data_IF_222973057682
#
_entry.id   IF_222973057682
#
_cell.length_a   1.000
_cell.length_b   1.000
_cell.length_c   1.000
_cell.angle_alpha   90.00
_cell.angle_beta   90.00
_cell.angle_gamma   90.00
#
_symmetry.space_group_name_H-M   'P 1'
#
loop_
_entity.id
_entity.type
_entity.pdbx_description
1 polymer ?
#
# COMPACT_ATOMS: atom_id res chain seq x y z
N UNK A 1 -46.61 -11.87 57.88
CA UNK A 1 -47.17 -11.01 57.01
C UNK A 1 -46.26 -9.89 56.89
N UNK A 2 -45.80 -9.80 55.61
CA UNK A 2 -45.09 -8.70 54.96
C UNK A 2 -45.45 -8.59 53.71
N UNK A 3 -45.82 -7.30 52.97
CA UNK A 3 -46.36 -7.80 51.62
C UNK A 3 -45.33 -7.00 50.79
N UNK A 4 -44.56 -7.37 49.72
CA UNK A 4 -43.17 -6.98 49.11
C UNK A 4 -43.98 -6.52 47.82
N UNK A 5 -44.48 -5.16 47.74
CA UNK A 5 -44.65 -4.50 47.02
C UNK A 5 -43.40 -4.45 45.74
N UNK A 6 -43.97 -5.54 44.92
CA UNK A 6 -43.13 -5.56 43.28
C UNK A 6 -43.43 -4.14 42.91
N UNK A 7 -42.04 -3.52 42.88
CA UNK A 7 -42.03 -1.92 41.96
C UNK A 7 -41.66 -2.80 40.39
N UNK A 8 -42.71 -2.45 39.70
CA UNK A 8 -42.91 -2.51 38.50
C UNK A 8 -41.87 -1.31 37.73
N UNK A 9 -40.74 -1.70 36.98
CA UNK A 9 -39.99 -0.38 36.41
C UNK A 9 -40.62 0.03 35.68
N UNK A 10 -40.51 1.11 35.13
CA UNK A 10 -41.48 1.82 33.38
C UNK A 10 -40.43 1.39 32.61
N UNK A 11 -41.12 0.54 31.69
CA UNK A 11 -40.63 0.24 29.97
C UNK A 11 -40.33 1.47 29.66
N UNK A 12 -39.03 2.05 29.00
CA UNK A 12 -39.02 3.03 28.56
C UNK A 12 -39.31 2.47 27.46
N UNK A 13 -40.33 3.66 26.33
CA UNK A 13 -40.77 3.52 25.88
C UNK A 13 -39.64 4.34 24.46
N UNK A 14 -39.23 3.37 24.17
CA UNK A 14 -38.25 3.26 22.31
C UNK A 14 -38.51 4.47 21.65
N UNK A 15 -37.36 5.34 21.79
CA UNK A 15 -37.09 6.77 20.86
C UNK A 15 -36.61 5.60 20.05
N UNK A 16 -37.28 5.47 18.14
CA UNK A 16 -36.42 4.72 17.78
C UNK A 16 -35.50 5.61 16.99
N UNK A 17 -33.95 4.90 17.75
CA UNK A 17 -32.70 6.01 16.95
C UNK A 17 -32.92 5.85 15.39
N UNK A 18 -32.49 7.42 15.10
CA UNK A 18 -32.70 7.45 13.64
C UNK A 18 -32.26 6.50 12.86
N UNK A 19 -32.82 5.45 12.30
CA UNK A 19 -31.80 4.58 11.24
C UNK A 19 -31.04 5.38 10.54
N UNK A 20 -30.01 4.94 10.71
CA UNK A 20 -28.75 5.58 10.00
C UNK A 20 -28.27 4.72 8.54
N UNK A 21 -28.72 5.67 7.51
CA UNK A 21 -28.48 5.00 6.84
C UNK A 21 -27.41 5.06 5.71
N UNK A 22 -26.75 4.40 5.22
CA UNK A 22 -25.72 3.99 4.00
C UNK A 22 -26.12 3.84 2.75
N UNK A 23 -25.05 4.59 1.84
CA UNK A 23 -24.75 3.97 0.50
C UNK A 23 -23.98 2.69 0.53
N UNK A 24 -22.73 2.81 1.54
CA UNK A 24 -22.07 1.86 1.21
C UNK A 24 -21.28 1.78 2.87
N UNK A 25 -21.56 0.49 3.30
CA UNK A 25 -20.80 -0.05 4.49
C UNK A 25 -18.95 -0.47 3.98
N UNK A 26 -18.24 -0.25 4.57
CA UNK A 26 -17.33 -0.75 4.69
C UNK A 26 -16.54 -1.54 5.94
N UNK A 27 -16.07 -2.71 5.56
CA UNK A 27 -16.06 -3.10 7.10
C UNK A 27 -14.35 -3.52 7.12
N UNK A 28 -13.26 -3.09 7.85
CA UNK A 28 -12.50 -3.02 8.22
C UNK A 28 -11.92 -2.01 7.41
N UNK A 29 -10.55 -1.04 8.05
CA UNK A 29 -9.82 0.00 8.37
C UNK A 29 -8.22 -0.34 8.15
N UNK A 30 -8.43 -0.67 7.05
CA UNK A 30 -6.62 -1.36 6.46
C UNK A 30 -6.57 -0.65 4.97
N UNK A 31 -5.50 -0.82 4.82
CA UNK A 31 -4.88 -0.68 3.61
C UNK A 31 -6.11 -0.64 2.22
N UNK A 32 -6.57 -1.35 2.53
CA UNK A 32 -8.36 -1.61 1.46
C UNK A 32 -8.95 -1.03 1.91
N UNK A 33 -9.80 -1.01 3.08
CA UNK A 33 -10.77 -0.66 3.48
C UNK A 33 -10.98 1.18 3.38
N UNK A 34 -9.61 1.64 3.93
CA UNK A 34 -9.69 3.48 4.23
C UNK A 34 -9.49 3.75 2.86
N UNK A 35 -8.77 3.52 1.80
CA UNK A 35 -8.87 4.18 0.68
C UNK A 35 -10.37 3.93 -0.20
N UNK A 36 -11.03 2.82 -0.07
CA UNK A 36 -12.20 2.44 -0.71
C UNK A 36 -13.15 3.58 0.12
N UNK A 37 -13.02 3.62 1.03
CA UNK A 37 -14.24 4.87 2.13
C UNK A 37 -13.84 6.03 1.63
N UNK A 38 -12.61 6.72 1.57
CA UNK A 38 -12.27 7.64 0.88
C UNK A 38 -12.72 8.08 -0.42
N UNK A 39 -12.43 7.06 -1.23
CA UNK A 39 -13.08 7.15 -2.73
C UNK A 39 -14.39 7.12 -2.77
N UNK A 40 -15.05 6.71 -2.27
CA UNK A 40 -16.73 6.19 -1.94
C UNK A 40 -17.07 7.49 -1.63
N UNK A 41 -16.73 8.19 -0.40
CA UNK A 41 -17.38 9.89 -0.09
C UNK A 41 -16.75 10.52 -1.04
N UNK A 42 -15.30 10.69 -1.64
CA UNK A 42 -15.14 11.92 -2.91
C UNK A 42 -16.29 11.58 -4.10
N UNK A 43 -16.96 10.58 -4.20
CA UNK A 43 -17.79 10.26 -5.04
C UNK A 43 -19.04 11.09 -4.71
N UNK A 44 -19.41 11.36 -3.29
CA UNK A 44 -20.36 11.81 -2.92
C UNK A 44 -21.44 10.70 -2.10
N UNK A 45 -21.15 9.40 -2.46
CA UNK A 45 -21.57 8.07 -1.54
C UNK A 45 -21.85 8.20 0.11
N UNK A 46 -22.86 8.84 0.68
CA UNK A 46 -22.80 8.45 2.46
C UNK A 46 -22.15 7.14 2.68
N UNK A 47 -21.32 7.12 3.26
CA UNK A 47 -20.13 5.60 4.24
C UNK A 47 -20.14 5.90 5.49
N UNK A 48 -19.91 4.45 5.83
CA UNK A 48 -19.82 4.07 7.10
C UNK A 48 -18.33 3.15 6.64
N UNK A 49 -17.96 3.12 7.84
CA UNK A 49 -16.17 2.86 7.96
C UNK A 49 -16.43 1.97 8.94
N UNK A 50 -16.25 0.60 9.49
CA UNK A 50 -16.35 0.04 10.44
C UNK A 50 -15.09 -0.53 10.63
N UNK A 51 -14.54 -0.82 12.24
CA UNK A 51 -13.17 -1.39 12.34
C UNK A 51 -13.15 -2.13 13.58
N UNK A 52 -12.74 -3.48 13.93
CA UNK A 52 -12.98 -4.53 15.00
C UNK A 52 -12.15 -3.95 16.31
N UNK A 53 -10.46 -2.87 15.67
CA UNK A 53 -9.84 -3.04 16.94
C UNK A 53 -9.28 -1.87 16.38
N UNK A 54 -8.02 -1.49 15.89
CA UNK A 54 -7.64 -0.18 15.83
C UNK A 54 -7.29 0.34 13.79
N UNK A 55 -6.92 1.14 13.43
CA UNK A 55 -7.06 1.43 12.10
C UNK A 55 -5.61 1.14 11.38
N UNK A 56 -5.66 -0.08 10.08
CA UNK A 56 -4.07 -0.47 10.50
C UNK A 56 -3.48 -1.66 11.20
N UNK A 57 -4.46 -1.78 12.23
CA UNK A 57 -3.32 -2.52 13.63
C UNK A 57 -2.83 -4.21 12.73
N UNK A 58 -3.55 -4.58 11.49
CA UNK A 58 -3.54 -5.80 11.40
C UNK A 58 -2.50 -5.73 10.35
N UNK A 59 -2.33 -6.33 9.10
CA UNK A 59 -1.27 -6.65 8.01
C UNK A 59 -0.90 -5.35 7.37
N UNK A 60 -1.80 -4.09 7.75
CA UNK A 60 -1.66 -2.98 6.87
C UNK A 60 -0.58 -2.19 7.59
N UNK A 61 0.00 -2.51 8.83
CA UNK A 61 1.08 -1.98 9.65
C UNK A 61 2.24 -2.55 9.43
N UNK A 62 2.00 -4.05 8.80
CA UNK A 62 3.32 -5.13 8.73
C UNK A 62 3.97 -5.63 7.94
N UNK A 63 3.55 -4.29 6.59
CA UNK A 63 4.00 -4.84 5.17
C UNK A 63 5.68 -4.93 5.29
N UNK A 64 5.77 -4.53 4.43
CA UNK A 64 7.55 -4.53 3.63
C UNK A 64 7.84 -3.35 3.63
N UNK A 65 7.08 -2.31 3.68
CA UNK A 65 6.82 -1.15 3.81
C UNK A 65 7.52 0.14 1.97
N UNK A 66 7.56 -1.20 1.52
CA UNK A 66 8.24 -0.74 -0.06
C UNK A 66 6.75 -1.13 -1.11
N UNK A 67 6.67 0.38 -1.83
CA UNK A 67 5.89 0.42 -2.95
C UNK A 67 6.59 -0.12 -4.29
N UNK A 68 6.17 -0.81 -4.53
CA UNK A 68 7.35 -2.03 -5.74
C UNK A 68 5.60 -2.02 -6.93
N UNK A 69 6.37 -1.85 -7.60
CA UNK A 69 6.22 -1.98 -9.09
C UNK A 69 5.60 -3.12 -9.70
N UNK A 70 5.91 -4.33 -8.39
CA UNK A 70 5.73 -5.93 -9.34
C UNK A 70 6.45 -6.18 -10.27
N UNK A 71 7.50 -6.00 -9.93
CA UNK A 71 8.79 -6.71 -11.21
C UNK A 71 8.93 -8.22 -10.80
N UNK A 72 8.48 -9.15 -10.12
CA UNK A 72 7.85 -9.83 -10.13
C UNK A 72 6.77 -10.83 -11.03
N UNK A 73 5.77 -10.08 -11.01
CA UNK A 73 4.81 -9.76 -12.42
C UNK A 73 5.38 -9.70 -13.09
N UNK A 74 6.37 -8.88 -13.61
CA UNK A 74 6.55 -8.69 -15.04
C UNK A 74 7.80 -9.91 -15.44
N UNK A 75 8.23 -10.63 -15.06
CA UNK A 75 8.96 -11.60 -15.00
C UNK A 75 7.66 -12.82 -15.07
N UNK A 76 6.78 -13.29 -14.46
CA UNK A 76 5.65 -14.04 -15.25
C UNK A 76 5.54 -13.46 -16.44
N UNK A 77 4.82 -12.19 -17.07
CA UNK A 77 4.31 -11.67 -18.29
C UNK A 77 5.43 -12.05 -19.08
N UNK A 78 6.54 -11.79 -19.10
CA UNK A 78 7.54 -12.99 -20.17
C UNK A 78 7.37 -13.84 -20.45
N UNK A 79 7.70 -14.47 -19.31
CA UNK A 79 8.24 -16.05 -19.34
C UNK A 79 5.82 -17.02 -20.02
N UNK A 80 4.98 -16.29 -19.56
CA UNK A 80 3.80 -16.17 -20.17
C UNK A 80 3.57 -15.91 -21.33
N UNK A 81 3.75 -14.89 -22.22
CA UNK A 81 3.86 -14.09 -22.76
C UNK A 81 1.82 -13.16 -22.45
N UNK A 82 2.18 -12.89 -21.17
CA UNK A 82 0.37 -12.46 -20.14
C UNK A 82 0.22 -10.79 -20.20
N UNK A 83 -0.22 -10.93 -21.26
CA UNK A 83 -0.49 -9.10 -21.60
C UNK A 83 -1.27 -8.46 -20.45
N UNK A 84 -2.13 -9.05 -19.73
CA UNK A 84 -2.91 -8.96 -18.78
C UNK A 84 -1.82 -8.93 -17.34
N UNK A 85 -0.85 -9.03 -17.22
CA UNK A 85 0.22 -8.93 -16.08
C UNK A 85 1.34 -7.72 -16.42
N UNK A 86 1.52 -7.83 -17.85
CA UNK A 86 1.91 -6.72 -18.09
C UNK A 86 1.26 -4.79 -17.67
N UNK A 87 0.09 -5.24 -18.23
CA UNK A 87 -1.33 -4.19 -18.01
C UNK A 87 -0.63 -4.01 -16.17
N UNK A 88 -1.08 -4.78 -15.20
CA UNK A 88 -1.07 -4.21 -14.41
C UNK A 88 0.71 -3.91 -13.47
N UNK A 89 1.31 -4.45 -13.59
CA UNK A 89 2.96 -3.95 -14.20
C UNK A 89 2.71 -2.43 -14.53
N UNK A 90 2.39 -2.13 -15.24
CA UNK A 90 2.10 -0.65 -15.72
C UNK A 90 1.57 0.46 -14.74
N UNK A 91 -0.21 -0.56 -14.66
CA UNK A 91 -0.85 0.26 -13.39
C UNK A 91 -0.03 0.53 -12.05
N UNK A 92 0.39 -0.73 -11.32
CA UNK A 92 1.43 -0.53 -10.33
C UNK A 92 2.20 0.12 -10.17
N UNK A 93 3.07 0.75 -11.17
CA UNK A 93 4.30 1.39 -11.50
C UNK A 93 3.53 2.76 -11.72
N UNK A 94 2.33 3.19 -12.25
CA UNK A 94 2.20 4.49 -12.18
C UNK A 94 1.57 4.80 -10.99
N UNK A 95 0.27 4.42 -10.14
CA UNK A 95 -0.06 4.25 -8.79
C UNK A 95 1.32 4.55 -7.91
N UNK A 96 2.94 3.42 -8.10
CA UNK A 96 3.53 4.60 -6.91
C UNK A 96 4.14 5.30 -7.27
N UNK A 97 4.46 6.17 -8.63
CA UNK A 97 4.81 7.33 -8.64
C UNK A 97 3.68 8.19 -7.96
N UNK A 98 2.41 8.11 -8.40
CA UNK A 98 1.25 9.01 -7.72
C UNK A 98 1.56 9.01 -6.69
N UNK A 99 1.74 8.22 -6.11
CA UNK A 99 1.72 8.12 -4.22
C UNK A 99 2.71 8.75 -3.54
N UNK A 100 3.82 8.69 -3.99
CA UNK A 100 5.27 9.18 -4.02
C UNK A 100 5.11 11.08 -4.26
N UNK A 101 4.26 11.45 -5.56
CA UNK A 101 4.03 12.93 -5.65
C UNK A 101 2.57 13.25 -4.31
N UNK A 102 1.85 12.18 -4.39
CA UNK A 102 0.51 13.01 -3.54
C UNK A 102 0.93 12.97 -1.86
N UNK A 103 1.75 12.15 -1.70
CA UNK A 103 2.23 12.37 0.25
C UNK A 103 3.14 12.09 0.29
N UNK A 104 4.47 13.37 -0.27
CA UNK A 104 6.15 12.71 -0.47
C UNK A 104 6.34 13.21 1.29
N UNK A 105 5.71 13.27 2.21
CA UNK A 105 6.07 13.12 3.68
C UNK A 105 5.93 11.75 4.01
N UNK A 106 4.94 11.30 3.43
CA UNK A 106 4.64 9.92 4.08
C UNK A 106 5.48 8.38 3.01
N UNK A 107 5.98 9.20 1.74
CA UNK A 107 6.13 8.20 0.82
C UNK A 107 7.49 8.70 0.28
N UNK A 108 8.81 8.10 -0.07
CA UNK A 108 9.95 8.34 -0.44
C UNK A 108 10.85 7.75 -1.51
N UNK A 109 11.36 7.93 -2.66
CA UNK A 109 12.09 7.08 -3.22
C UNK A 109 13.45 6.20 -2.06
N UNK A 110 13.71 5.19 -2.59
CA UNK A 110 14.88 4.47 -1.90
C UNK A 110 15.63 3.76 -2.94
N UNK A 111 16.71 4.13 -3.10
CA UNK A 111 17.47 3.19 -3.59
C UNK A 111 18.26 2.00 -2.94
N UNK A 112 17.52 0.94 -4.36
CA UNK A 112 18.28 -0.22 -3.62
C UNK A 112 19.24 -0.88 -4.32
N UNK A 113 20.21 -1.67 -3.71
CA UNK A 113 20.95 -2.64 -4.17
C UNK A 113 21.03 -4.05 -4.33
N UNK A 114 20.86 -4.01 -5.43
CA UNK A 114 20.93 -5.89 -5.29
C UNK A 114 22.16 -6.98 -6.21
N UNK A 115 22.85 -7.03 -5.20
CA UNK A 115 24.10 -8.24 -5.36
C UNK A 115 23.93 -9.17 -5.93
N UNK A 116 24.98 -9.40 -7.02
CA UNK A 116 24.89 -10.62 -8.00
C UNK A 116 26.29 -11.30 -7.89
N UNK A 117 25.98 -12.84 -7.62
CA UNK A 117 27.42 -14.11 -7.44
C UNK A 117 27.59 -14.24 -8.92
N UNK A 118 26.59 -13.85 -10.16
CA UNK A 118 27.19 -14.60 -11.55
C UNK A 118 26.48 -13.38 -12.39
N UNK A 119 27.87 -13.14 -13.52
CA UNK A 119 27.68 -11.94 -14.17
C UNK A 119 26.58 -11.75 -15.24
N UNK A 120 25.71 -12.95 -15.13
CA UNK A 120 24.54 -13.58 -16.24
C UNK A 120 23.46 -12.96 -15.41
N UNK A 121 23.41 -12.80 -14.08
CA UNK A 121 22.47 -12.71 -13.16
C UNK A 121 22.04 -11.40 -13.54
N UNK A 122 23.46 -10.81 -13.13
CA UNK A 122 23.62 -8.87 -13.09
C UNK A 122 23.17 -8.75 -14.09
N UNK A 123 23.40 -9.19 -15.41
CA UNK A 123 22.45 -8.73 -17.10
C UNK A 123 20.87 -8.97 -16.79
N UNK A 124 20.56 -10.33 -17.03
CA UNK A 124 19.26 -10.75 -16.27
C UNK A 124 18.31 -9.80 -15.84
N UNK A 125 18.63 -9.64 -14.52
CA UNK A 125 18.14 -8.71 -13.38
C UNK A 125 18.47 -7.05 -13.82
N UNK A 126 19.16 -6.89 -14.25
CA UNK A 126 19.86 -5.11 -14.72
C UNK A 126 18.79 -5.34 -16.09
N UNK A 127 18.25 -5.44 -17.30
CA UNK A 127 17.80 -5.66 -18.26
C UNK A 127 16.33 -5.81 -18.18
N UNK A 128 15.87 -6.84 -16.29
CA UNK A 128 14.67 -6.88 -16.06
C UNK A 128 14.21 -5.36 -15.56
N UNK A 129 14.99 -4.91 -15.03
CA UNK A 129 14.92 -3.82 -13.84
C UNK A 129 14.35 -2.04 -14.88
N UNK A 130 15.48 -2.02 -16.00
CA UNK A 130 15.66 -1.21 -16.54
C UNK A 130 14.38 -1.22 -17.73
N UNK A 131 13.90 -2.31 -18.18
CA UNK A 131 12.13 -2.73 -18.75
C UNK A 131 10.85 -1.60 -17.57
N UNK A 132 11.43 -2.20 -16.33
CA UNK A 132 10.55 -1.52 -15.47
C UNK A 132 10.64 -0.46 -15.66
N UNK A 133 11.61 0.13 -15.25
CA UNK A 133 11.86 1.92 -16.15
C UNK A 133 11.35 2.18 -16.53
N UNK A 134 11.14 1.58 -17.85
CA UNK A 134 10.79 1.82 -19.31
C UNK A 134 8.89 2.35 -19.41
N UNK A 135 8.29 0.92 -18.89
CA UNK A 135 6.80 0.86 -18.61
C UNK A 135 6.92 2.03 -17.49
N UNK A 136 7.36 2.09 -16.72
CA UNK A 136 6.80 3.56 -15.95
C UNK A 136 6.67 5.15 -16.44
N UNK A 137 7.85 4.81 -17.88
CA UNK A 137 7.43 6.29 -18.46
C UNK A 137 8.06 7.56 -17.86
N UNK A 138 7.21 8.24 -17.36
CA UNK A 138 7.03 9.62 -17.12
C UNK A 138 7.55 9.48 -15.89
N UNK A 139 7.02 8.16 -15.08
CA UNK A 139 6.25 8.23 -13.56
C UNK A 139 7.81 7.24 -13.26
N UNK A 140 8.82 7.31 -14.44
CA UNK A 140 9.86 6.69 -13.59
C UNK A 140 10.50 7.33 -12.56
N UNK A 141 11.08 6.62 -11.29
CA UNK A 141 11.36 7.13 -10.06
C UNK A 141 13.08 7.46 -10.16
N UNK A 142 13.95 6.76 -10.78
CA UNK A 142 15.27 6.93 -11.11
C UNK A 142 15.58 5.65 -12.12
N UNK A 143 16.73 5.78 -12.41
CA UNK A 143 16.95 4.45 -14.10
C UNK A 143 17.87 3.63 -13.13
N UNK A 144 17.58 2.12 -13.59
CA UNK A 144 18.21 1.47 -13.08
C UNK A 144 19.71 1.19 -13.85
N UNK A 145 20.98 0.86 -12.87
CA UNK A 145 22.37 0.86 -13.25
C UNK A 145 23.02 -0.29 -12.78
N UNK A 146 23.97 -0.52 -13.86
CA UNK A 146 24.81 -1.91 -12.91
C UNK A 146 25.90 -1.14 -12.25
N UNK A 147 26.02 -1.74 -11.12
CA UNK A 147 27.43 -1.67 -10.54
C UNK A 147 28.43 -2.55 -10.59
N UNK A 148 29.62 -1.85 -10.35
CA UNK A 148 31.04 -2.76 -10.09
C UNK A 148 30.87 -3.68 -8.55
N UNK A 149 32.00 -4.68 -8.62
CA UNK A 149 31.59 -5.30 -7.51
C UNK A 149 32.29 -4.31 -6.65
N UNK A 150 33.39 -3.45 -6.82
CA UNK A 150 34.00 -2.15 -5.86
C UNK A 150 33.33 -1.81 -4.83
N UNK A 151 31.78 -0.93 -5.85
CA UNK A 151 30.93 -0.27 -5.54
C UNK A 151 29.81 -1.22 -4.71
N UNK A 152 29.72 -2.47 -5.00
CA UNK A 152 28.88 -3.14 -3.81
C UNK A 152 29.66 -3.63 -2.63
N UNK A 153 30.97 -3.42 -2.71
CA UNK A 153 31.91 -3.83 -1.55
C UNK A 153 32.14 -2.44 -0.16
N UNK A 154 32.09 -1.23 -0.76
CA UNK A 154 32.00 -0.09 -0.22
C UNK A 154 30.38 -0.17 0.36
N UNK A 155 29.24 -0.27 -0.31
CA UNK A 155 27.99 0.04 0.14
C UNK A 155 27.97 -1.13 1.19
N UNK A 156 28.52 -2.68 0.75
CA UNK A 156 27.91 -3.33 1.68
C UNK A 156 28.92 -4.82 1.86
N UNK A 157 29.98 -3.49 3.12
CA UNK A 157 31.08 -4.33 3.06
C UNK A 157 31.15 -5.76 4.09
N UNK A 158 30.07 -6.18 4.54
CA UNK A 158 29.58 -7.47 4.79
C UNK A 158 29.01 -8.54 4.23
N UNK A 159 29.33 -8.42 3.01
CA UNK A 159 28.65 -9.51 1.71
C UNK A 159 30.62 -10.08 1.15
N UNK A 160 29.18 -10.87 1.14
CA UNK A 160 31.06 -11.79 0.65
C UNK A 160 31.51 -11.83 -0.92
N UNK A 161 32.08 -11.49 -1.35
CA UNK A 161 32.46 -11.32 -2.91
C UNK A 161 31.66 -11.67 -4.10
N UNK A 162 31.65 -10.89 -4.61
CA UNK A 162 30.72 -11.18 -5.93
C UNK A 162 30.97 -10.59 -6.96
N UNK A 163 30.22 -10.98 -8.44
CA UNK A 163 30.30 -9.95 -9.49
C UNK A 163 29.81 -8.39 -10.23
N UNK A 164 29.66 -7.30 -8.48
CA UNK A 164 29.06 -5.98 -8.23
C UNK A 164 26.98 -6.87 -8.38
N UNK A 165 26.52 -5.76 -9.12
CA UNK A 165 24.99 -5.68 -9.11
C UNK A 165 24.46 -5.07 -9.58
N UNK A 166 23.06 -5.16 -9.48
CA UNK A 166 21.98 -3.74 -9.89
C UNK A 166 21.78 -3.07 -9.08
N UNK A 167 21.78 -1.68 -9.24
CA UNK A 167 21.27 -0.55 -8.24
C UNK A 167 20.18 -0.13 -9.23
N UNK A 168 18.99 0.20 -7.93
CA UNK A 168 17.36 0.42 -8.59
C UNK A 168 16.77 1.05 -7.65
N UNK A 169 15.74 1.73 -8.28
CA UNK A 169 14.89 2.77 -7.18
C UNK A 169 12.99 1.97 -6.97
N UNK A 170 13.26 2.17 -6.01
CA UNK A 170 11.54 1.97 -5.64
C UNK A 170 10.71 2.92 -4.29
N UNK A 171 9.73 2.81 -4.19
CA UNK A 171 9.14 3.41 -3.45
C UNK A 171 9.37 3.00 -1.98
N UNK A 172 9.37 3.47 -0.79
CA UNK A 172 9.43 3.65 0.82
C UNK A 172 8.76 4.30 1.21
N UNK A 173 7.42 3.71 1.63
CA UNK A 173 6.49 4.28 2.79
C UNK A 173 6.13 4.04 4.10
N UNK A 174 5.28 4.48 5.01
CA UNK A 174 4.77 4.35 5.95
C UNK A 174 3.54 3.87 6.41
N UNK A 175 3.41 2.50 6.05
CA UNK A 175 1.58 1.95 5.86
C UNK A 175 1.17 2.12 6.25
N UNK A 176 1.36 2.27 7.56
CA UNK A 176 0.31 2.69 9.07
C UNK A 176 -0.05 3.69 8.94
N UNK A 177 1.18 4.98 8.98
CA UNK A 177 0.61 6.23 9.12
C UNK A 177 -0.39 6.94 7.55
N UNK A 178 -0.11 6.25 6.38
CA UNK A 178 -0.78 6.31 5.17
C UNK A 178 -2.24 5.65 5.43
N UNK A 179 -2.94 4.72 5.74
CA UNK A 179 -3.58 4.50 6.14
C UNK A 179 -4.68 4.83 6.74
N UNK A 180 -4.12 5.34 7.98
CA UNK A 180 -4.13 6.37 9.04
C UNK A 180 -5.01 7.68 8.59
N UNK A 181 -3.80 8.56 7.65
CA UNK A 181 -4.52 10.02 6.98
C UNK A 181 -5.33 9.25 6.05
N UNK A 182 -5.19 8.62 5.24
CA UNK A 182 -6.72 7.94 4.37
C UNK A 182 -8.12 7.51 5.24
N UNK A 183 -8.29 7.02 6.16
CA UNK A 183 -9.23 7.19 7.09
C UNK A 183 -9.49 8.45 7.96
N UNK A 184 -8.59 9.26 7.77
CA UNK A 184 -9.22 10.73 8.84
C UNK A 184 -9.88 11.71 7.63
N UNK A 185 -8.83 11.31 6.38
CA UNK A 185 -9.42 12.34 5.45
C UNK A 185 -10.74 11.97 4.71
N UNK A 186 -10.90 10.68 4.75
CA UNK A 186 -12.56 10.07 4.94
C UNK A 186 -13.51 10.90 5.69
N UNK A 187 -12.84 10.35 6.86
CA UNK A 187 -13.41 11.20 7.85
C UNK A 187 -13.96 12.68 8.03
N UNK A 188 -13.31 13.33 7.56
CA UNK A 188 -13.22 15.45 6.73
C UNK A 188 -14.18 14.80 5.98
N UNK A 189 -14.47 14.20 5.09
CA UNK A 189 -15.14 13.97 3.99
C UNK A 189 -16.86 13.37 4.07
N UNK A 190 -16.97 13.34 5.68
CA UNK A 190 -18.67 12.58 6.49
C UNK A 190 -18.59 11.03 6.18
N UNK A 191 -17.68 10.76 6.08
CA UNK A 191 -17.28 9.01 6.08
C UNK A 191 -17.89 8.93 8.11
N UNK A 192 -18.42 8.34 8.10
CA UNK A 192 -18.67 7.50 10.03
C UNK A 192 -17.55 6.52 9.84
N UNK A 193 -16.86 6.72 11.14
CA UNK A 193 -15.97 5.98 11.45
C UNK A 193 -16.04 5.36 12.91
N UNK A 194 -16.36 3.94 13.12
CA UNK A 194 -16.74 3.41 14.22
C UNK A 194 -15.47 2.13 14.43
#
# INVERSE_FOLDING_TARGET
MTDAAQKTMPTAAGSAEPSLRFDLLVIGAGAIGAPIAFEAARRGLSVALVEGRDIASGTSSRSTKLLHGGVRYLELAFRRFDRRQLLLVREALAERGHWLEAVPFLARRLELLLPTRQPLAKLYYGAGLALSDALAGRRSIGATRLVSADEVRQRLPQLAPGHGGVAYSDGQFDDARLTLLLARTAAGLGVRVW
#
